data_IF_605319079081
#
_entry.id   IF_605319079081
#
_cell.length_a   1.000
_cell.length_b   1.000
_cell.length_c   1.000
_cell.angle_alpha   90.00
_cell.angle_beta   90.00
_cell.angle_gamma   90.00
#
_symmetry.space_group_name_H-M   'P 1'
#
loop_
_entity.id
_entity.type
_entity.pdbx_description
1 polymer ?
#
# COMPACT_ATOMS: atom_id res chain seq x y z
N UNK A 1 -3.98 -5.37 8.62
CA UNK A 1 -5.08 -6.57 8.44
C UNK A 1 -5.83 -6.63 9.49
N UNK A 2 -7.02 -6.98 9.00
CA UNK A 2 -8.01 -7.39 9.71
C UNK A 2 -9.24 -8.81 9.23
N UNK A 3 -8.89 -9.63 10.34
CA UNK A 3 -9.35 -10.91 9.70
C UNK A 3 -11.22 -10.52 9.22
N UNK A 4 -11.80 -10.10 9.79
CA UNK A 4 -13.18 -9.67 9.26
C UNK A 4 -13.46 -8.07 8.95
N UNK A 5 -14.77 -8.06 8.28
CA UNK A 5 -15.20 -6.76 8.53
C UNK A 5 -15.31 -5.61 9.86
N UNK A 6 -15.40 -6.11 10.54
CA UNK A 6 -15.12 -5.37 11.66
C UNK A 6 -13.86 -4.61 12.33
N UNK A 7 -13.25 -4.73 11.20
CA UNK A 7 -11.68 -4.17 11.32
C UNK A 7 -11.14 -3.59 13.09
N UNK A 8 -11.19 -4.49 13.17
CA UNK A 8 -10.62 -4.55 14.86
C UNK A 8 -9.31 -4.32 14.55
N UNK A 9 -8.64 -4.06 13.64
CA UNK A 9 -7.28 -3.56 13.54
C UNK A 9 -7.03 -2.54 12.81
N UNK A 10 -7.86 -1.63 13.07
CA UNK A 10 -8.03 -0.28 12.57
C UNK A 10 -7.46 -0.54 11.12
N UNK A 11 -7.67 -1.01 10.08
CA UNK A 11 -7.32 -1.34 9.11
C UNK A 11 -7.67 -0.15 8.19
N UNK A 12 -8.76 0.45 8.09
CA UNK A 12 -8.84 1.94 7.52
C UNK A 12 -8.61 2.79 7.49
N UNK A 13 -7.69 3.17 8.56
CA UNK A 13 -6.97 4.60 8.98
C UNK A 13 -5.21 4.19 8.44
N UNK A 14 -5.07 2.86 8.09
CA UNK A 14 -3.96 2.32 7.72
C UNK A 14 -3.10 3.02 6.17
N UNK A 15 -1.64 3.54 6.36
CA UNK A 15 -1.52 4.08 4.90
C UNK A 15 -1.85 2.44 3.76
N UNK A 16 -1.58 1.40 4.66
CA UNK A 16 -2.25 -0.13 4.02
C UNK A 16 -3.18 -1.06 4.89
N UNK A 17 -4.13 -1.03 4.51
CA UNK A 17 -5.15 -1.44 5.35
C UNK A 17 -5.90 -2.96 4.19
N UNK A 18 -5.99 -3.88 4.74
CA UNK A 18 -6.23 -5.49 4.11
C UNK A 18 -7.34 -5.86 5.18
N UNK A 19 -8.58 -6.22 4.47
CA UNK A 19 -10.18 -6.80 5.26
C UNK A 19 -10.28 -7.75 5.00
N UNK A 20 -10.03 -9.08 5.37
CA UNK A 20 -10.39 -10.32 4.86
C UNK A 20 -11.95 -10.36 4.80
N UNK A 21 -12.51 -11.18 3.87
CA UNK A 21 -13.65 -11.39 3.70
C UNK A 21 -14.00 -13.13 3.73
N UNK A 22 -15.32 -13.64 3.56
CA UNK A 22 -15.75 -15.04 3.20
C UNK A 22 -14.72 -15.25 1.24
N UNK A 23 -14.84 -14.19 0.50
CA UNK A 23 -14.56 -14.57 -0.74
C UNK A 23 -12.99 -14.16 -1.00
N UNK A 24 -12.43 -13.77 0.14
CA UNK A 24 -10.94 -12.98 -0.60
C UNK A 24 -10.66 -11.32 0.54
N UNK A 25 -10.10 -10.68 -0.14
CA UNK A 25 -8.79 -9.73 0.55
C UNK A 25 -9.81 -8.01 -0.20
N UNK A 26 -10.44 -7.22 0.75
CA UNK A 26 -10.39 -5.81 0.15
C UNK A 26 -9.35 -5.12 0.91
N UNK A 27 -8.56 -4.45 -0.73
CA UNK A 27 -7.46 -3.68 -0.29
C UNK A 27 -7.70 -2.08 -0.08
N UNK A 28 -7.36 -1.31 0.75
CA UNK A 28 -7.46 -0.32 1.06
C UNK A 28 -6.39 0.58 1.42
N UNK A 29 -6.10 2.13 0.84
CA UNK A 29 -4.87 2.51 0.97
C UNK A 29 -4.95 3.80 0.88
N UNK A 30 -3.82 4.52 1.58
CA UNK A 30 -3.93 6.18 2.06
C UNK A 30 -4.22 6.61 3.09
N UNK A 31 -4.60 6.03 4.12
CA UNK A 31 -5.24 6.21 5.36
C UNK A 31 -4.42 6.85 6.37
N UNK A 32 -4.89 7.65 7.49
CA UNK A 32 -3.61 8.63 8.46
C UNK A 32 -4.33 8.42 9.67
N UNK A 33 -3.35 7.92 10.49
CA UNK A 33 -4.29 8.19 12.09
C UNK A 33 -3.14 9.18 13.13
N UNK A 34 -2.66 9.86 12.20
CA UNK A 34 -1.90 11.07 13.13
C UNK A 34 -2.61 11.81 13.27
N UNK A 35 -1.54 13.26 13.09
CA UNK A 35 -2.39 14.70 13.74
C UNK A 35 -3.27 15.12 13.02
N UNK A 36 -2.99 14.48 11.40
CA UNK A 36 -4.38 14.60 10.81
C UNK A 36 -4.82 13.02 10.66
N UNK A 37 -6.28 12.91 10.42
CA UNK A 37 -6.87 11.65 10.34
C UNK A 37 -7.32 11.78 8.57
N UNK A 38 -7.24 10.74 7.88
CA UNK A 38 -8.08 10.08 7.15
C UNK A 38 -8.54 8.76 6.94
N UNK A 39 -9.81 8.06 6.58
CA UNK A 39 -10.01 7.41 6.10
C UNK A 39 -9.57 6.77 4.88
N UNK A 40 -9.01 5.59 4.60
CA UNK A 40 -8.02 4.89 2.91
C UNK A 40 -9.62 4.51 2.02
N UNK A 41 -8.69 5.08 1.07
CA UNK A 41 -9.63 4.62 -0.39
C UNK A 41 -9.77 3.31 -0.34
N UNK A 42 -10.61 2.96 -0.77
CA UNK A 42 -11.24 1.59 -1.69
C UNK A 42 -9.80 1.69 -2.70
N UNK A 43 -9.28 0.34 -3.06
CA UNK A 43 -8.12 0.19 -4.08
C UNK A 43 -8.91 -0.93 -4.78
N UNK A 44 -8.71 -1.91 -4.60
CA UNK A 44 -9.01 -3.22 -5.47
C UNK A 44 -9.58 -4.76 -4.30
N UNK A 45 -9.55 -6.11 -4.85
CA UNK A 45 -10.13 -6.51 -4.37
C UNK A 45 -9.16 -8.03 -4.93
N UNK A 46 -8.93 -8.91 -4.05
CA UNK A 46 -7.84 -10.25 -4.62
C UNK A 46 -8.10 -11.55 -3.29
N UNK A 47 -8.53 -12.33 -4.38
CA UNK A 47 -9.17 -13.93 -4.04
C UNK A 47 -8.48 -14.42 -3.08
N UNK A 48 -6.55 -14.00 -3.34
CA UNK A 48 -5.23 -15.01 -2.48
C UNK A 48 -4.70 -13.87 -1.69
N UNK A 49 -3.88 -14.76 -0.81
CA UNK A 49 -2.88 -14.18 0.34
C UNK A 49 -1.95 -13.27 -1.10
N UNK A 50 -1.39 -14.16 -1.55
CA UNK A 50 -0.37 -14.40 -2.16
C UNK A 50 -0.18 -12.77 -3.48
N UNK A 51 -1.58 -12.87 -3.39
CA UNK A 51 -1.85 -11.92 -4.96
C UNK A 51 -2.08 -10.31 -3.76
N UNK A 52 -2.15 -10.66 -2.95
CA UNK A 52 -2.44 -9.17 -1.47
C UNK A 52 -1.33 -8.85 -1.88
N UNK A 53 0.03 -9.81 -0.91
CA UNK A 53 1.11 -9.95 -0.96
C UNK A 53 2.14 -9.19 -1.99
N UNK A 54 2.22 -9.73 -3.84
CA UNK A 54 2.35 -9.32 -4.32
C UNK A 54 2.35 -7.93 -4.77
N UNK A 55 0.98 -7.25 -5.06
CA UNK A 55 0.27 -6.28 -5.07
C UNK A 55 1.13 -5.06 -4.05
N UNK A 56 0.88 -5.24 -2.76
CA UNK A 56 1.46 -4.50 -1.56
C UNK A 56 2.97 -4.33 -2.26
N UNK A 57 3.79 -5.27 -2.44
CA UNK A 57 5.25 -5.09 -2.42
C UNK A 57 5.44 -3.99 -4.20
N UNK A 58 4.52 -4.51 -4.89
CA UNK A 58 4.53 -3.53 -5.83
C UNK A 58 4.27 -2.35 -6.01
N UNK A 59 2.76 -1.79 -5.02
CA UNK A 59 2.38 -0.36 -4.39
C UNK A 59 4.17 0.28 -3.40
N UNK A 60 4.43 -0.51 -2.34
CA UNK A 60 5.44 -0.27 -1.71
C UNK A 60 6.47 0.49 -2.54
N UNK A 61 6.78 -0.36 -3.51
CA UNK A 61 8.29 -0.14 -4.79
C UNK A 61 7.78 1.16 -5.12
N UNK A 62 6.41 1.45 -6.19
CA UNK A 62 6.21 2.40 -6.43
C UNK A 62 6.54 3.33 -5.89
N UNK A 63 5.80 3.68 -4.65
CA UNK A 63 5.99 4.90 -3.42
C UNK A 63 7.32 4.84 -2.79
N UNK A 64 8.18 3.77 -2.92
CA UNK A 64 9.99 4.49 -2.59
C UNK A 64 10.55 4.82 -3.42
N UNK A 65 10.13 4.93 -4.68
CA UNK A 65 10.67 5.62 -6.02
C UNK A 65 10.16 6.63 -6.02
N UNK A 66 8.60 6.91 -6.05
CA UNK A 66 8.02 8.34 -6.40
C UNK A 66 8.04 9.52 -5.19
N UNK A 67 7.68 8.65 -4.05
CA UNK A 67 7.92 9.62 -3.19
C UNK A 67 8.74 10.35 -2.53
N UNK A 68 8.34 11.50 -1.94
CA UNK A 68 9.72 12.69 -1.76
C UNK A 68 9.68 12.04 -0.22
N UNK A 69 11.19 13.09 -0.02
CA UNK A 69 11.66 12.80 1.75
C UNK A 69 10.60 13.00 2.65
N UNK A 70 10.25 12.52 3.67
CA UNK A 70 9.00 12.58 4.61
C UNK A 70 7.79 12.76 4.02
N UNK A 71 7.38 12.09 2.74
CA UNK A 71 6.20 12.05 2.42
C UNK A 71 5.47 10.97 3.12
N UNK A 72 4.15 11.11 3.56
CA UNK A 72 3.55 9.93 3.95
C UNK A 72 2.53 9.56 2.65
N UNK A 73 2.29 8.02 3.01
CA UNK A 73 1.22 7.41 1.57
C UNK A 73 -0.29 8.54 1.52
N UNK A 74 -0.49 8.81 2.64
CA UNK A 74 -1.39 9.61 1.85
C UNK A 74 -1.20 11.11 1.53
N UNK A 75 -0.20 11.61 1.55
CA UNK A 75 0.55 12.78 0.91
C UNK A 75 1.09 12.56 -0.34
N UNK A 76 1.65 11.48 -0.94
CA UNK A 76 1.60 10.89 -1.99
C UNK A 76 0.77 10.68 -3.17
N UNK A 77 -0.89 10.09 -2.34
CA UNK A 77 -1.50 9.91 -3.18
C UNK A 77 -2.43 11.11 -3.31
N UNK A 78 -2.43 12.21 -2.58
CA UNK A 78 -2.95 13.51 -2.42
C UNK A 78 -2.74 14.58 -3.48
N UNK A 79 -1.26 14.49 -3.50
CA UNK A 79 -0.04 14.59 -5.15
C UNK A 79 -0.48 14.16 -6.42
N UNK A 80 -0.63 12.84 -6.44
CA UNK A 80 -0.97 12.49 -7.86
C UNK A 80 -1.68 11.81 -7.98
N UNK A 81 -2.73 11.30 -6.98
CA UNK A 81 -4.16 11.05 -7.09
C UNK A 81 -4.47 9.40 -7.16
N UNK A 82 -5.31 8.70 -6.74
CA UNK A 82 -5.52 6.90 -6.66
C UNK A 82 -5.25 6.20 -8.41
N UNK A 83 -5.65 7.54 -8.98
CA UNK A 83 -6.28 6.96 -10.45
C UNK A 83 -4.35 6.73 -10.98
N UNK A 84 -3.90 7.65 -10.69
CA UNK A 84 -2.34 7.23 -11.13
C UNK A 84 -1.68 6.07 -10.48
N UNK A 85 -1.98 5.78 -9.29
CA UNK A 85 -1.21 4.69 -8.76
C UNK A 85 -1.66 3.68 -9.21
N UNK A 86 -3.07 3.58 -9.80
CA UNK A 86 -3.65 2.54 -10.26
C UNK A 86 -3.66 2.58 -11.67
N UNK A 87 -2.99 3.50 -12.52
CA UNK A 87 -2.63 3.34 -13.71
C UNK A 87 -1.33 2.76 -13.67
N UNK A 88 -0.57 2.59 -12.67
CA UNK A 88 1.15 2.27 -12.91
C UNK A 88 0.93 0.96 -12.68
N UNK A 89 -0.52 0.18 -11.71
CA UNK A 89 -0.43 -0.60 -10.93
C UNK A 89 -1.61 -1.77 -11.52
N UNK A 90 -1.98 -1.63 -13.31
CA UNK A 90 -3.14 -1.59 -13.77
C UNK A 90 -3.28 -3.26 -14.63
N UNK A 91 -2.17 -3.83 -14.30
CA UNK A 91 -2.21 -5.57 -15.12
C UNK A 91 -1.04 -6.20 -14.17
N UNK A 92 -1.02 -7.45 -14.23
CA UNK A 92 -0.13 -8.18 -13.61
C UNK A 92 1.22 -8.40 -13.94
N UNK A 93 1.72 -7.71 -15.42
CA UNK A 93 3.15 -7.62 -15.38
C UNK A 93 3.83 -6.06 -14.90
N UNK A 94 2.75 -5.51 -14.50
CA UNK A 94 3.36 -4.31 -13.91
C UNK A 94 3.66 -4.00 -12.93
N UNK A 95 2.43 -5.09 -12.25
CA UNK A 95 2.33 -5.48 -10.57
C UNK A 95 3.80 -6.47 -10.00
N UNK A 96 3.73 -7.45 -10.67
CA UNK A 96 5.04 -8.20 -10.74
C UNK A 96 6.31 -7.72 -11.21
N UNK A 97 6.55 -6.48 -12.41
CA UNK A 97 7.80 -5.61 -12.52
C UNK A 97 8.20 -5.08 -11.21
N UNK A 98 7.18 -3.98 -10.26
CA UNK A 98 7.73 -3.77 -9.36
C UNK A 98 7.71 -4.23 -8.63
N UNK A 99 7.10 -5.57 -7.66
CA UNK A 99 7.19 -6.54 -6.89
C UNK A 99 8.24 -7.08 -6.91
N UNK A 100 8.85 -7.47 -7.72
CA UNK A 100 10.24 -7.98 -7.99
C UNK A 100 11.61 -7.43 -7.97
N UNK A 101 11.40 -5.94 -7.75
CA UNK A 101 12.52 -5.05 -7.76
C UNK A 101 12.13 -4.17 -5.84
N UNK A 102 11.27 -4.77 -5.17
CA UNK A 102 11.30 -4.42 -3.55
C UNK A 102 12.79 -5.24 -3.14
N UNK A 103 13.24 -4.35 -2.85
CA UNK A 103 14.43 -5.12 -2.29
C UNK A 103 14.65 -5.62 -0.88
N UNK A 104 14.96 -6.82 -0.53
CA UNK A 104 15.16 -7.53 0.68
C UNK A 104 16.29 -6.33 1.62
N UNK A 105 15.00 -5.61 2.54
CA UNK A 105 15.97 -4.36 3.27
C UNK A 105 16.64 -5.00 4.47
N UNK A 106 17.78 -5.93 4.13
CA UNK A 106 18.98 -5.89 5.44
C UNK A 106 19.58 -5.13 5.89
N UNK A 107 19.78 -3.59 5.74
CA UNK A 107 20.15 -2.68 5.81
C UNK A 107 19.61 -1.45 6.07
N UNK A 108 19.87 -0.79 7.24
CA UNK A 108 19.41 1.04 6.75
C UNK A 108 19.63 1.61 5.73
N UNK A 109 19.01 2.18 4.64
CA UNK A 109 19.62 2.92 3.52
C UNK A 109 19.65 4.40 3.88
N UNK A 110 19.99 4.90 5.74
CA UNK A 110 20.49 6.05 5.53
C UNK A 110 21.52 5.78 7.01
N UNK A 111 21.81 4.79 7.10
CA UNK A 111 22.87 4.31 7.89
C UNK A 111 24.48 5.08 7.58
N UNK A 112 24.45 5.32 6.20
CA UNK A 112 25.65 6.37 6.22
C UNK A 112 25.53 8.21 6.29
N UNK A 113 24.74 8.46 6.38
CA UNK A 113 23.65 9.57 6.45
C UNK A 113 23.83 10.40 7.93
N UNK A 114 24.43 9.55 8.77
CA UNK A 114 24.11 10.50 10.48
C UNK A 114 25.83 10.31 10.73
#
# INVERSE_FOLDING_TARGET
VSGCPRNCAEATIKDFGVICTEKGYEIHVAGACGIRTKACLKDRFFETEDEVVEYLKAFVQLYREEANYLERVMHFEERVGLDYIQSNLDNEEKIKFYSERLPLVNANPWADSL
#
